data_IF_906120598311
#
_entry.id   IF_906120598311
#
_cell.length_a   1.000
_cell.length_b   1.000
_cell.length_c   1.000
_cell.angle_alpha   90.00
_cell.angle_beta   90.00
_cell.angle_gamma   90.00
#
_symmetry.space_group_name_H-M   'P 1'
#
loop_
_entity.id
_entity.type
_entity.pdbx_description
1 polymer ?
#
# COMPACT_ATOMS: atom_id res chain seq x y z
N UNK A 1 -56.55 12.42 11.25
CA UNK A 1 -55.77 12.57 10.50
C UNK A 1 -53.92 12.52 11.66
N UNK A 2 -53.89 11.23 11.24
CA UNK A 2 -52.26 10.85 11.78
C UNK A 2 -51.52 11.76 10.57
N UNK A 3 -50.40 12.61 11.04
CA UNK A 3 -49.46 13.28 10.45
C UNK A 3 -48.07 11.93 10.70
N UNK A 4 -48.15 11.73 9.39
CA UNK A 4 -46.87 10.73 8.85
C UNK A 4 -45.60 11.97 9.49
N UNK A 5 -44.97 11.15 10.47
CA UNK A 5 -43.67 11.57 11.19
C UNK A 5 -42.65 11.16 9.31
N UNK A 6 -42.32 11.75 8.69
CA UNK A 6 -41.40 11.48 7.69
C UNK A 6 -39.60 11.66 8.17
N UNK A 7 -39.34 10.31 8.63
CA UNK A 7 -38.03 10.19 9.18
C UNK A 7 -37.18 10.83 7.88
N UNK A 8 -36.47 11.89 8.17
CA UNK A 8 -35.47 12.12 7.22
C UNK A 8 -34.35 11.25 7.71
N UNK A 9 -33.97 10.21 7.18
CA UNK A 9 -32.71 9.70 7.28
C UNK A 9 -31.36 11.01 7.13
N UNK A 10 -30.52 11.31 8.32
CA UNK A 10 -29.95 12.76 8.39
C UNK A 10 -28.89 12.02 7.72
N UNK A 11 -28.26 12.39 6.42
CA UNK A 11 -27.29 11.79 5.99
C UNK A 11 -25.94 11.80 7.31
N UNK A 12 -25.18 11.42 7.74
CA UNK A 12 -23.92 11.30 8.56
C UNK A 12 -23.05 12.22 7.90
N UNK A 13 -22.60 12.85 8.76
CA UNK A 13 -21.43 13.96 8.29
C UNK A 13 -20.23 13.04 7.77
N UNK A 14 -19.10 13.56 7.18
CA UNK A 14 -17.88 13.25 6.82
C UNK A 14 -17.58 12.46 7.87
N UNK A 15 -17.46 13.18 8.83
CA UNK A 15 -16.63 12.60 10.36
C UNK A 15 -17.34 11.86 10.65
N UNK A 16 -18.27 11.70 10.95
CA UNK A 16 -18.97 10.26 11.37
C UNK A 16 -18.86 8.96 10.02
N UNK A 17 -18.71 9.07 9.04
CA UNK A 17 -18.23 8.36 8.11
C UNK A 17 -16.65 7.84 8.56
N UNK A 18 -16.01 8.48 8.72
CA UNK A 18 -14.66 8.18 9.19
C UNK A 18 -14.48 7.44 10.38
N UNK A 19 -15.03 7.63 11.21
CA UNK A 19 -15.16 7.80 12.70
C UNK A 19 -15.61 5.92 12.48
N UNK A 20 -16.98 5.81 11.65
CA UNK A 20 -17.42 4.34 11.84
C UNK A 20 -16.25 3.40 10.69
N UNK A 21 -16.26 4.21 9.37
CA UNK A 21 -15.30 3.05 9.23
C UNK A 21 -13.84 2.42 9.71
N UNK A 22 -13.48 3.99 10.49
CA UNK A 22 -12.47 2.83 11.62
C UNK A 22 -13.14 2.01 12.30
N UNK A 23 -13.95 2.06 13.20
CA UNK A 23 -14.68 1.24 13.96
C UNK A 23 -15.50 -0.09 13.58
N UNK A 24 -15.95 -0.04 12.22
CA UNK A 24 -16.25 -0.94 12.12
C UNK A 24 -15.62 -1.89 11.16
N UNK A 25 -14.81 -0.98 10.04
CA UNK A 25 -14.10 -1.91 9.28
C UNK A 25 -12.70 -2.36 10.03
N UNK A 26 -11.97 -1.80 10.55
CA UNK A 26 -10.76 -1.50 11.09
C UNK A 26 -10.14 -2.71 12.30
N UNK A 27 -11.23 -1.39 13.25
CA UNK A 27 -11.64 -2.12 14.93
C UNK A 27 -12.36 -3.54 15.56
N UNK A 28 -13.73 -4.00 14.47
CA UNK A 28 -14.35 -4.72 14.47
C UNK A 28 -14.01 -5.58 13.31
N UNK A 29 -13.16 -5.88 12.58
CA UNK A 29 -12.45 -6.42 11.10
C UNK A 29 -13.51 -6.71 10.27
N UNK A 30 -14.54 -5.64 9.80
CA UNK A 30 -16.17 -6.38 9.33
C UNK A 30 -15.38 -5.56 7.80
N UNK A 31 -15.01 -6.24 7.11
CA UNK A 31 -13.98 -6.06 5.95
C UNK A 31 -15.36 -6.46 5.33
N UNK A 32 -16.53 -7.03 5.34
CA UNK A 32 -17.52 -7.14 4.01
C UNK A 32 -18.38 -5.98 4.51
N UNK A 33 -18.72 -4.93 4.97
CA UNK A 33 -19.30 -4.08 4.58
C UNK A 33 -18.25 -2.82 4.01
N UNK A 34 -16.89 -3.06 3.52
CA UNK A 34 -16.39 -1.93 3.26
C UNK A 34 -17.25 -1.13 2.24
N UNK A 35 -17.79 -1.84 1.63
CA UNK A 35 -18.23 -0.98 0.31
C UNK A 35 -19.29 -0.39 0.51
N UNK A 36 -19.91 0.12 1.70
CA UNK A 36 -21.09 1.07 2.61
C UNK A 36 -20.43 1.97 2.81
N UNK A 37 -18.78 2.17 2.95
CA UNK A 37 -18.33 3.35 3.44
C UNK A 37 -17.52 3.65 2.00
N UNK A 38 -16.93 2.81 1.03
CA UNK A 38 -15.99 3.30 -0.12
C UNK A 38 -17.11 3.34 -1.05
N UNK A 39 -16.38 4.23 -2.21
CA UNK A 39 -17.02 4.22 -3.43
C UNK A 39 -16.81 2.91 -4.38
N UNK A 40 -17.41 2.78 -5.32
CA UNK A 40 -16.87 1.04 -6.14
C UNK A 40 -15.60 2.06 -7.22
N UNK A 41 -15.85 3.28 -7.30
CA UNK A 41 -14.65 3.88 -8.02
C UNK A 41 -13.38 4.68 -7.10
N UNK A 42 -13.45 3.90 -5.50
CA UNK A 42 -12.38 5.02 -4.59
C UNK A 42 -11.26 4.25 -5.61
N UNK A 43 -10.23 5.45 -5.53
CA UNK A 43 -8.70 5.37 -5.81
C UNK A 43 -7.58 5.68 -4.12
N UNK A 44 -6.84 4.56 -4.19
CA UNK A 44 -6.00 4.95 -3.37
C UNK A 44 -4.68 5.40 -3.69
N UNK A 45 -4.30 6.24 -3.26
CA UNK A 45 -3.11 7.05 -4.28
C UNK A 45 -1.97 6.55 -3.48
N UNK A 46 -1.21 6.09 -4.86
CA UNK A 46 0.86 5.60 -4.35
C UNK A 46 1.34 6.90 -3.81
N UNK A 47 2.35 6.30 -2.86
CA UNK A 47 2.63 7.34 -1.99
C UNK A 47 4.65 7.22 -3.04
N UNK A 48 5.27 8.32 -3.53
CA UNK A 48 6.55 8.41 -4.12
C UNK A 48 7.45 7.22 -3.48
N UNK A 49 8.05 6.40 -4.40
CA UNK A 49 9.68 5.85 -3.85
C UNK A 49 10.21 5.31 -4.99
N UNK A 50 11.57 5.33 -4.50
CA UNK A 50 12.62 5.27 -5.16
C UNK A 50 12.79 3.52 -5.83
N UNK A 51 12.77 4.02 -7.03
CA UNK A 51 12.45 2.34 -7.87
C UNK A 51 12.99 2.33 -9.65
N UNK A 52 12.27 1.44 -10.14
CA UNK A 52 12.45 1.11 -11.40
C UNK A 52 10.88 0.99 -11.78
N UNK A 53 10.09 1.37 -10.93
CA UNK A 53 8.59 1.74 -11.33
C UNK A 53 7.87 0.70 -11.93
N UNK A 54 8.10 -1.04 -11.03
CA UNK A 54 7.52 -2.12 -11.42
C UNK A 54 7.17 -2.53 -10.31
N UNK A 55 6.12 -3.23 -10.15
CA UNK A 55 5.39 -4.35 -9.37
C UNK A 55 5.35 -5.62 -9.90
N UNK A 56 5.47 -6.36 -8.88
CA UNK A 56 5.58 -8.08 -9.20
C UNK A 56 4.45 -8.97 -8.14
N UNK A 57 3.49 -10.03 -8.64
CA UNK A 57 3.22 -10.99 -8.29
C UNK A 57 4.10 -12.17 -7.58
N UNK A 58 4.86 -12.21 -6.34
CA UNK A 58 5.34 -13.12 -6.40
C UNK A 58 4.99 -14.72 -5.44
N UNK A 59 3.52 -14.87 -5.98
CA UNK A 59 3.11 -15.51 -5.62
C UNK A 59 3.66 -17.03 -6.55
N UNK A 60 3.52 -18.38 -6.32
CA UNK A 60 4.07 -19.41 -6.55
C UNK A 60 5.29 -20.03 -6.85
N UNK A 61 6.52 -19.33 -6.15
CA UNK A 61 7.55 -18.99 -6.41
C UNK A 61 8.35 -18.56 -7.27
N UNK A 62 7.78 -17.51 -7.90
CA UNK A 62 8.19 -16.83 -8.56
C UNK A 62 7.79 -15.17 -8.82
N UNK A 63 8.77 -14.24 -9.61
CA UNK A 63 8.29 -13.38 -9.42
C UNK A 63 7.99 -12.81 -10.93
N UNK A 64 6.64 -12.47 -11.17
CA UNK A 64 5.97 -11.88 -12.51
C UNK A 64 5.34 -10.80 -12.46
N UNK A 65 6.00 -9.83 -13.25
CA UNK A 65 5.78 -8.38 -13.58
C UNK A 65 4.43 -8.59 -13.93
N UNK A 66 3.51 -7.57 -12.67
CA UNK A 66 2.56 -7.49 -13.14
C UNK A 66 1.49 -5.58 -13.27
N UNK A 67 2.78 -4.85 -13.07
CA UNK A 67 2.10 -3.26 -13.44
C UNK A 67 3.54 -3.00 -13.35
N UNK A 68 3.79 -1.84 -14.57
CA UNK A 68 4.56 -0.68 -14.97
C UNK A 68 4.11 0.19 -14.94
N UNK A 69 4.33 1.18 -14.67
CA UNK A 69 4.32 2.57 -13.92
C UNK A 69 4.74 3.43 -15.31
N UNK A 70 3.51 4.40 -15.73
CA UNK A 70 4.24 4.88 -16.83
C UNK A 70 4.88 6.17 -16.79
N UNK A 71 6.27 6.59 -17.68
CA UNK A 71 7.21 7.41 -17.24
C UNK A 71 8.18 6.63 -16.22
N UNK A 72 7.99 5.72 -16.30
CA UNK A 72 9.30 4.56 -15.52
C UNK A 72 10.64 4.40 -16.15
N UNK A 73 11.62 4.06 -15.03
CA UNK A 73 12.50 3.18 -16.05
C UNK A 73 12.27 2.06 -16.56
N UNK A 74 11.56 1.41 -16.14
CA UNK A 74 11.06 -0.13 -16.59
C UNK A 74 10.01 -0.33 -17.71
N UNK A 75 9.34 1.02 -18.51
CA UNK A 75 9.08 1.62 -19.31
C UNK A 75 9.40 1.26 -20.47
N UNK A 76 9.12 0.53 -21.65
CA UNK A 76 9.50 0.37 -22.82
C UNK A 76 10.67 -0.53 -23.05
N UNK A 77 11.15 -1.14 -21.62
CA UNK A 77 12.38 -2.27 -21.51
C UNK A 77 11.17 -3.19 -21.21
N UNK A 78 10.75 -3.84 -20.06
CA UNK A 78 10.04 -4.86 -19.50
C UNK A 78 8.52 -5.00 -19.73
N UNK A 79 7.81 -5.66 -19.68
CA UNK A 79 6.12 -5.74 -20.09
C UNK A 79 5.74 -6.76 -18.74
N UNK A 80 4.37 -6.52 -18.41
CA UNK A 80 3.54 -7.44 -17.89
C UNK A 80 3.52 -8.83 -17.97
N UNK A 81 3.57 -9.62 -17.21
CA UNK A 81 3.96 -11.31 -17.64
C UNK A 81 5.74 -11.69 -17.64
N UNK A 82 6.64 -10.36 -17.51
CA UNK A 82 8.36 -11.28 -17.64
C UNK A 82 7.82 -11.04 -16.25
N UNK A 83 8.74 -12.76 -16.14
CA UNK A 83 9.22 -13.41 -14.92
C UNK A 83 10.76 -13.26 -14.67
N UNK A 84 11.10 -12.51 -13.71
CA UNK A 84 12.24 -12.11 -13.01
C UNK A 84 13.26 -13.19 -12.53
N UNK A 85 14.24 -13.42 -13.31
CA UNK A 85 15.15 -14.94 -13.29
C UNK A 85 16.09 -14.48 -12.23
N UNK A 86 16.92 -13.28 -12.14
CA UNK A 86 17.63 -12.52 -11.02
C UNK A 86 17.85 -11.22 -11.22
N UNK A 87 18.28 -10.00 -10.41
CA UNK A 87 18.43 -9.22 -10.46
C UNK A 87 19.96 -8.99 -9.83
N UNK A 88 20.61 -7.75 -10.16
CA UNK A 88 22.17 -7.15 -10.22
C UNK A 88 21.92 -6.09 -9.37
N UNK A 89 22.54 -5.81 -8.51
CA UNK A 89 22.71 -4.20 -8.16
C UNK A 89 24.42 -3.88 -7.80
N UNK A 90 24.70 -2.99 -7.47
CA UNK A 90 26.23 -2.37 -6.96
C UNK A 90 26.84 -3.43 -6.65
N UNK A 91 26.36 -3.97 -5.40
CA UNK A 91 26.85 -4.85 -4.62
C UNK A 91 26.79 -6.23 -4.97
N UNK A 92 25.82 -7.06 -5.18
CA UNK A 92 25.52 -8.23 -5.48
C UNK A 92 24.43 -8.51 -6.45
N UNK A 93 24.74 -9.87 -6.73
CA UNK A 93 23.34 -10.66 -7.50
C UNK A 93 22.62 -11.60 -6.58
N UNK A 94 21.37 -10.97 -6.64
CA UNK A 94 20.35 -12.06 -6.37
C UNK A 94 19.51 -12.72 -7.57
N UNK A 95 19.81 -13.95 -7.50
CA UNK A 95 19.56 -15.47 -8.09
C UNK A 95 18.26 -16.11 -7.78
N UNK A 96 18.07 -16.58 -5.89
CA UNK A 96 17.01 -17.24 -5.66
C UNK A 96 15.87 -16.38 -5.26
N UNK A 97 14.46 -16.82 -5.37
CA UNK A 97 13.34 -16.02 -5.29
C UNK A 97 13.45 -15.24 -3.84
N UNK A 98 14.00 -15.70 -2.83
CA UNK A 98 14.20 -14.72 -1.46
C UNK A 98 14.88 -13.65 -1.74
N UNK A 99 16.09 -14.09 -2.40
CA UNK A 99 17.02 -13.06 -2.70
C UNK A 99 16.35 -11.81 -3.46
N UNK A 100 15.79 -12.23 -4.26
CA UNK A 100 15.08 -11.06 -5.21
C UNK A 100 14.10 -10.62 -4.80
N UNK A 101 13.22 -11.06 -4.06
CA UNK A 101 12.18 -10.42 -2.98
C UNK A 101 13.07 -8.98 -2.39
N UNK A 102 14.01 -9.25 -1.70
CA UNK A 102 14.92 -8.36 -0.81
C UNK A 102 15.61 -7.59 -1.31
N UNK A 103 16.30 -7.98 -2.81
CA UNK A 103 17.10 -6.79 -3.72
C UNK A 103 16.57 -5.70 -4.30
N UNK A 104 14.97 -6.14 -4.66
CA UNK A 104 13.87 -4.86 -5.32
C UNK A 104 14.11 -3.82 -4.99
N UNK A 105 13.69 -4.16 -3.28
CA UNK A 105 13.17 -2.79 -2.79
C UNK A 105 15.03 -1.73 -2.16
N UNK A 106 16.04 -2.26 -2.28
CA UNK A 106 17.23 -1.99 -1.65
C UNK A 106 17.57 -0.79 -3.27
N UNK A 107 18.13 0.37 -2.66
CA UNK A 107 18.68 1.47 -3.89
C UNK A 107 18.30 2.57 -3.28
N UNK A 108 19.38 4.05 -3.91
CA UNK A 108 19.19 4.98 -3.75
C UNK A 108 18.47 5.37 -5.75
N UNK A 109 17.95 6.66 -5.11
CA UNK A 109 17.97 7.66 -6.86
C UNK A 109 19.56 7.83 -7.58
N UNK A 110 19.37 7.20 -8.37
CA UNK A 110 20.65 7.38 -9.47
C UNK A 110 21.37 6.06 -9.44
N UNK A 111 21.16 5.22 -8.79
CA UNK A 111 22.10 3.66 -8.45
C UNK A 111 21.66 2.53 -9.71
N UNK A 112 22.65 1.95 -9.77
CA UNK A 112 22.62 1.15 -11.45
C UNK A 112 21.88 0.14 -10.65
N UNK A 113 20.76 -0.84 -11.79
CA UNK A 113 20.35 -2.19 -11.48
C UNK A 113 20.10 -2.60 -12.52
N UNK A 114 20.19 -4.05 -13.11
CA UNK A 114 20.24 -5.29 -13.91
C UNK A 114 18.95 -5.87 -13.43
N UNK A 115 18.15 -6.52 -14.30
CA UNK A 115 17.65 -8.05 -14.36
C UNK A 115 17.52 -8.72 -15.60
N UNK A 116 17.14 -10.26 -15.53
CA UNK A 116 17.34 -11.12 -15.92
C UNK A 116 15.79 -11.63 -16.06
N UNK A 117 15.14 -11.62 -17.16
CA UNK A 117 13.88 -12.09 -17.19
C UNK A 117 13.54 -12.68 -18.22
N UNK A 118 13.12 -14.22 -18.08
CA UNK A 118 12.26 -14.56 -18.92
C UNK A 118 10.63 -14.25 -19.58
N UNK A 119 10.64 -13.91 -21.01
CA UNK A 119 9.80 -13.67 -21.89
C UNK A 119 9.28 -14.51 -22.57
N UNK A 120 8.25 -15.50 -22.20
CA UNK A 120 8.20 -16.12 -23.68
C UNK A 120 9.35 -17.53 -23.38
N UNK A 121 9.65 -17.59 -24.51
CA UNK A 121 10.72 -18.97 -24.91
C UNK A 121 12.49 -17.97 -24.71
N UNK A 122 12.52 -16.74 -24.33
CA UNK A 122 13.80 -16.11 -24.08
C UNK A 122 14.41 -15.59 -22.85
N UNK A 123 15.04 -15.40 -22.49
CA UNK A 123 15.85 -14.77 -21.54
C UNK A 123 16.24 -13.43 -22.06
N UNK A 124 15.80 -12.01 -21.43
CA UNK A 124 16.82 -11.17 -21.87
C UNK A 124 17.16 -10.16 -20.32
N UNK A 125 18.16 -9.68 -20.74
CA UNK A 125 18.73 -8.78 -20.01
C UNK A 125 18.36 -6.99 -20.08
N UNK A 126 18.38 -6.63 -18.88
CA UNK A 126 18.24 -5.20 -19.01
C UNK A 126 18.74 -4.14 -18.15
N UNK A 127 19.32 -3.60 -17.96
CA UNK A 127 19.73 -2.13 -16.90
C UNK A 127 18.92 -1.11 -16.76
N UNK A 128 18.96 -1.30 -15.93
CA UNK A 128 18.10 0.71 -15.17
C UNK A 128 18.98 1.36 -14.45
N UNK A 129 18.69 2.65 -14.25
CA UNK A 129 18.84 3.24 -13.62
C UNK A 129 17.82 3.55 -12.72
N UNK A 130 17.39 3.49 -11.21
CA UNK A 130 16.36 3.89 -10.44
C UNK A 130 16.33 5.60 -10.16
N UNK A 131 14.95 6.12 -10.58
CA UNK A 131 14.72 7.11 -10.45
C UNK A 131 13.16 7.06 -9.82
N UNK A 132 12.69 8.84 -9.31
CA UNK A 132 11.49 8.58 -7.97
C UNK A 132 10.18 8.59 -9.11
N UNK A 133 9.66 7.74 -8.70
CA UNK A 133 8.56 6.73 -9.20
C UNK A 133 7.02 7.41 -8.30
N UNK A 134 6.40 7.95 -9.55
CA UNK A 134 5.37 8.07 -8.61
C UNK A 134 4.17 7.82 -7.38
N UNK A 135 4.54 6.40 -7.69
CA UNK A 135 3.44 5.44 -6.76
C UNK A 135 2.50 4.74 -7.59
N UNK A 136 1.73 3.49 -6.91
CA UNK A 136 0.88 3.14 -7.87
C UNK A 136 -0.23 3.58 -7.09
N UNK A 137 -1.43 3.75 -8.22
CA UNK A 137 -2.66 3.89 -7.20
C UNK A 137 -3.20 2.89 -7.00
N UNK A 138 -3.97 1.95 -6.51
CA UNK A 138 -4.58 0.71 -5.95
C UNK A 138 -6.24 1.30 -5.95
N UNK A 139 -7.58 0.35 -6.94
CA UNK A 139 -9.17 0.65 -7.05
C UNK A 139 -9.63 -0.01 -5.52
N UNK A 140 -10.56 0.02 -5.66
CA UNK A 140 -11.14 -0.43 -4.31
C UNK A 140 -11.31 -1.75 -4.35
N UNK A 141 -11.35 -2.81 -5.38
CA UNK A 141 -11.04 -4.07 -5.17
C UNK A 141 -9.49 -4.30 -4.41
N UNK A 142 -8.68 -3.70 -4.72
CA UNK A 142 -7.33 -3.79 -4.59
C UNK A 142 -6.91 -3.47 -3.04
N UNK A 143 -7.73 -2.34 -2.50
CA UNK A 143 -7.47 -1.60 -1.57
C UNK A 143 -8.19 -2.55 -0.46
N UNK A 144 -8.86 -2.94 -0.58
CA UNK A 144 -10.17 -4.04 0.10
C UNK A 144 -9.58 -5.01 0.50
N UNK A 145 -9.39 -5.53 -0.34
CA UNK A 145 -8.33 -7.14 -0.44
C UNK A 145 -6.54 -7.06 0.39
N UNK A 146 -6.08 -5.41 -0.14
CA UNK A 146 -5.02 -5.47 0.99
C UNK A 146 -5.11 -5.30 2.44
N UNK A 147 -6.38 -4.88 2.52
CA UNK A 147 -6.58 -4.67 4.17
C UNK A 147 -7.03 -5.69 4.50
N UNK A 148 -7.70 -6.29 3.41
CA UNK A 148 -8.34 -8.02 4.42
C UNK A 148 -6.87 -8.74 4.53
N UNK A 149 -6.13 -8.85 3.94
CA UNK A 149 -4.80 -9.52 3.75
C UNK A 149 -3.75 -8.86 5.41
N UNK A 150 -3.76 -7.57 5.25
CA UNK A 150 -3.32 -7.18 5.91
C UNK A 150 -3.54 -7.37 7.81
N UNK A 151 -4.63 -7.17 7.88
CA UNK A 151 -5.92 -7.55 9.12
C UNK A 151 -5.56 -9.31 9.60
N UNK A 152 -5.62 -9.74 8.44
CA UNK A 152 -5.62 -11.28 8.26
C UNK A 152 -4.12 -12.08 8.82
N UNK A 153 -3.42 -11.52 8.15
CA UNK A 153 -2.00 -12.00 7.98
C UNK A 153 -1.13 -11.34 8.88
N UNK A 154 -1.51 -10.22 9.06
CA UNK A 154 0.33 -9.62 9.37
C UNK A 154 -0.10 -8.82 10.45
N UNK A 155 -1.13 -8.27 10.89
CA UNK A 155 -1.85 -7.92 12.35
C UNK A 155 -3.22 -8.58 12.52
N UNK A 156 -3.49 -9.86 13.14
CA UNK A 156 -4.91 -9.89 13.48
C UNK A 156 -5.74 -9.28 14.40
N UNK A 157 -4.66 -8.66 15.15
CA UNK A 157 -5.44 -8.10 16.87
C UNK A 157 -5.53 -6.46 16.39
N UNK A 158 -5.09 -5.77 15.21
CA UNK A 158 -4.96 -3.98 14.64
C UNK A 158 -6.06 -3.84 15.34
N UNK A 159 -5.65 -2.63 16.08
CA UNK A 159 -6.80 -1.53 16.51
C UNK A 159 -6.18 0.10 15.83
N UNK A 160 -6.96 0.95 15.52
CA UNK A 160 -7.17 2.13 15.49
C UNK A 160 -7.80 3.06 16.20
N UNK A 161 -6.98 4.22 16.57
CA UNK A 161 -7.48 5.11 17.55
C UNK A 161 -7.46 6.57 16.74
N UNK A 162 -8.38 7.12 16.85
CA UNK A 162 -8.46 8.72 16.18
C UNK A 162 -8.26 9.40 17.14
N UNK A 163 -6.96 10.09 16.76
CA UNK A 163 -6.29 11.13 17.97
C UNK A 163 -6.62 12.27 17.52
N UNK A 164 -6.98 12.44 16.11
CA UNK A 164 -7.06 14.31 15.30
C UNK A 164 -8.27 14.11 14.52
N UNK A 165 -9.06 14.43 14.17
CA UNK A 165 -10.05 14.52 12.85
C UNK A 165 -9.69 16.05 12.22
N UNK A 166 -9.57 16.55 11.05
CA UNK A 166 -10.12 17.90 10.80
C UNK A 166 -10.73 17.57 9.09
N UNK A 167 -11.82 18.52 8.81
CA UNK A 167 -12.47 18.49 7.88
C UNK A 167 -12.13 19.67 6.82
N UNK A 168 -12.48 19.77 5.71
CA UNK A 168 -12.60 21.26 5.37
C UNK A 168 -13.72 20.42 3.80
N UNK A 169 -15.05 20.70 3.84
CA UNK A 169 -15.55 20.48 2.54
C UNK A 169 -15.85 19.02 2.59
N UNK A 170 -15.44 18.31 1.55
CA UNK A 170 -15.51 17.06 1.33
C UNK A 170 -14.23 16.24 1.14
N UNK A 171 -12.91 17.12 2.07
CA UNK A 171 -12.01 17.09 2.65
C UNK A 171 -12.06 16.30 4.43
N UNK A 172 -11.21 15.01 4.21
CA UNK A 172 -11.29 14.42 5.58
C UNK A 172 -9.55 14.46 6.00
N UNK A 173 -8.79 15.00 7.47
CA UNK A 173 -7.65 14.61 7.25
C UNK A 173 -7.68 13.87 8.89
N UNK A 174 -7.35 12.64 8.78
CA UNK A 174 -7.27 11.89 10.22
C UNK A 174 -5.58 11.60 10.99
N UNK A 175 -5.59 11.79 11.83
CA UNK A 175 -4.49 11.16 12.86
C UNK A 175 -4.86 10.23 13.01
N UNK A 176 -4.07 8.71 13.07
CA UNK A 176 -4.76 7.46 12.99
C UNK A 176 -3.87 7.21 14.07
N UNK A 177 -3.61 6.68 15.24
CA UNK A 177 -2.71 5.62 16.15
C UNK A 177 -3.21 4.44 16.07
N UNK A 178 -2.43 3.60 15.06
CA UNK A 178 -2.49 1.57 15.28
C UNK A 178 -1.52 1.58 16.56
N UNK A 179 -1.94 0.09 16.60
CA UNK A 179 -1.75 -0.81 17.47
C UNK A 179 -2.07 -2.20 17.33
N UNK A 180 -0.68 -3.01 17.32
CA UNK A 180 -0.95 -4.67 16.93
C UNK A 180 0.72 -5.63 16.98
N UNK A 181 0.06 -6.90 17.37
CA UNK A 181 1.37 -7.69 17.49
C UNK A 181 1.35 -8.03 15.98
N UNK A 182 2.49 -8.32 15.49
CA UNK A 182 2.99 -8.35 13.77
C UNK A 182 2.92 -10.15 14.13
N UNK A 183 1.95 -10.89 13.34
CA UNK A 183 1.92 -12.28 13.35
C UNK A 183 3.34 -13.01 13.33
N UNK A 184 4.53 -12.79 12.16
CA UNK A 184 5.44 -13.37 12.03
C UNK A 184 6.88 -13.14 12.95
N UNK A 185 6.72 -11.87 13.33
CA UNK A 185 7.77 -11.59 14.02
C UNK A 185 7.37 -11.50 15.76
N UNK A 186 6.39 -11.87 16.25
CA UNK A 186 5.65 -11.72 17.27
C UNK A 186 6.10 -10.56 18.26
N UNK A 187 6.20 -9.33 17.60
CA UNK A 187 6.38 -7.87 18.58
C UNK A 187 5.28 -7.03 18.38
N UNK A 188 5.03 -6.50 19.41
CA UNK A 188 3.69 -5.19 19.31
C UNK A 188 4.50 -4.15 18.52
N UNK A 189 3.78 -3.68 17.66
CA UNK A 189 4.10 -2.39 16.83
C UNK A 189 3.03 -0.96 16.85
N UNK A 190 3.33 -0.34 17.51
CA UNK A 190 2.66 1.37 17.80
C UNK A 190 2.67 2.42 16.62
N UNK A 191 2.48 2.69 15.71
CA UNK A 191 2.08 3.67 14.75
C UNK A 191 1.57 4.80 14.54
N UNK A 192 1.76 6.05 14.24
CA UNK A 192 1.10 6.85 13.58
C UNK A 192 0.93 7.18 11.97
N UNK A 193 -0.66 7.18 11.84
CA UNK A 193 -0.65 7.31 9.95
C UNK A 193 -1.43 9.06 10.60
N UNK A 194 -0.91 9.55 9.07
CA UNK A 194 -1.94 10.66 8.66
C UNK A 194 -2.78 10.17 7.03
N UNK A 195 -4.06 10.12 7.39
CA UNK A 195 -5.04 9.52 6.47
C UNK A 195 -5.55 10.92 5.84
N UNK A 196 -5.48 11.18 4.73
CA UNK A 196 -6.18 11.69 4.19
C UNK A 196 -7.18 11.63 3.03
N UNK A 197 -8.78 11.87 2.95
CA UNK A 197 -9.51 11.52 2.14
C UNK A 197 -9.98 12.29 1.50
N UNK A 198 -11.00 11.97 0.56
CA UNK A 198 -11.97 12.79 0.05
C UNK A 198 -13.23 11.92 -0.09
N UNK A 199 -14.66 12.42 0.21
CA UNK A 199 -15.51 12.06 -0.03
C UNK A 199 -16.92 12.52 -0.66
N UNK A 200 -17.51 11.87 -1.05
CA UNK A 200 -18.64 12.35 -1.95
C UNK A 200 -19.81 11.48 -2.24
N UNK A 201 -20.89 11.88 -1.87
CA UNK A 201 -22.52 11.13 -1.83
C UNK A 201 -22.09 10.45 -0.79
N UNK A 202 -21.64 10.99 0.28
CA UNK A 202 -21.60 10.13 2.01
C UNK A 202 -20.65 8.82 1.43
N UNK A 203 -19.76 8.63 0.56
CA UNK A 203 -19.10 7.67 0.41
C UNK A 203 -17.32 8.32 0.36
N UNK A 204 -16.54 7.31 0.81
CA UNK A 204 -14.76 7.94 0.57
C UNK A 204 -14.55 7.57 -1.05
N UNK A 205 -14.09 8.48 -1.67
CA UNK A 205 -13.91 8.29 -3.10
C UNK A 205 -12.29 8.25 -3.76
N UNK A 206 -11.59 8.90 -2.54
CA UNK A 206 -10.15 8.92 -2.76
C UNK A 206 -9.43 8.98 -1.41
N UNK A 207 -8.21 8.41 -1.25
CA UNK A 207 -7.61 8.39 -0.38
C UNK A 207 -6.25 8.40 -0.70
N UNK A 208 -4.71 8.75 0.94
CA UNK A 208 -3.84 8.32 0.44
C UNK A 208 -3.18 8.53 2.41
N UNK A 209 -1.98 7.91 2.42
CA UNK A 209 -2.10 7.65 3.82
C UNK A 209 0.14 8.56 3.95
N UNK A 210 0.29 8.45 4.61
CA UNK A 210 1.51 9.02 5.49
C UNK A 210 2.01 8.57 6.63
N UNK A 211 2.90 7.47 6.87
CA UNK A 211 2.99 7.26 8.06
C UNK A 211 4.58 7.18 8.48
N UNK A 212 5.00 7.28 9.68
CA UNK A 212 6.61 7.18 9.82
C UNK A 212 7.06 5.53 9.95
N UNK A 213 7.05 4.99 9.10
CA UNK A 213 7.76 3.73 8.75
C UNK A 213 9.30 3.58 9.18
N UNK A 214 10.21 4.91 9.60
CA UNK A 214 11.72 4.37 10.21
C UNK A 214 11.17 3.85 11.54
N UNK A 215 10.21 4.00 12.05
CA UNK A 215 9.83 3.95 13.52
C UNK A 215 9.28 2.65 13.63
N UNK A 216 8.15 2.37 12.76
CA UNK A 216 7.76 0.86 12.77
C UNK A 216 8.19 0.28 12.06
N UNK A 217 9.14 0.26 10.85
CA UNK A 217 10.33 -0.90 11.10
C UNK A 217 11.24 -1.26 12.24
N UNK A 218 11.88 -0.26 13.07
CA UNK A 218 12.67 -0.72 13.83
C UNK A 218 12.49 -1.53 15.03
N UNK A 219 10.65 -0.86 15.65
CA UNK A 219 9.69 -1.62 16.08
C UNK A 219 9.74 -3.22 15.92
N UNK A 220 9.68 -3.41 14.67
CA UNK A 220 9.81 -4.93 14.23
C UNK A 220 10.95 -5.85 14.26
N UNK A 221 12.02 -4.86 14.21
CA UNK A 221 13.67 -5.44 14.43
C UNK A 221 14.03 -4.94 13.37
N UNK A 222 13.65 -4.60 12.78
CA UNK A 222 14.79 -4.53 11.04
C UNK A 222 15.80 -3.53 11.36
N UNK A 223 16.99 -3.51 10.82
CA UNK A 223 17.77 -2.63 10.85
C UNK A 223 18.03 -1.37 9.77
N UNK A 224 17.98 -0.27 10.19
CA UNK A 224 18.17 0.18 9.04
C UNK A 224 19.98 0.85 8.90
N UNK A 225 20.46 0.12 7.34
CA UNK A 225 22.13 0.15 7.73
C UNK A 225 22.41 1.29 6.67
N UNK A 226 22.96 2.57 6.93
CA UNK A 226 23.67 3.19 6.15
C UNK A 226 24.05 2.95 4.96
N UNK A 227 24.19 3.61 3.21
CA UNK A 227 24.91 2.47 2.33
C UNK A 227 26.55 2.81 2.82
N UNK A 228 27.41 1.55 2.71
CA UNK A 228 28.70 1.88 2.64
C UNK A 228 29.25 3.20 1.51
N UNK A 229 30.22 3.96 2.60
CA UNK A 229 31.00 5.09 1.83
C UNK A 229 32.31 4.49 1.34
#
# INVERSE_FOLDING_TARGET
>A
MAVAAGGHDLMKSNVEIIQDTIEQVVNQKKIDIWDQYFSQDYISRGNPYVGMGLSVDSSGNKHIVNIIATGSPAEGKLQVGDELLWAEDEHQRYATYEEIKQGILQGYRGSKYKVGVRRGNQTLEYEFTRDLIKGFDTTNDQAKSDMREFMAKEFPDLKATIKQILTDGDRVVCLLEYRGIHADFEREAVWREAWFVRLSEGKIVEGWSVFDGTSYFKQLGYQIIPPST
#
